data_IF_301001783628
#
_entry.id   IF_301001783628
#
_cell.length_a   1.000
_cell.length_b   1.000
_cell.length_c   1.000
_cell.angle_alpha   90.00
_cell.angle_beta   90.00
_cell.angle_gamma   90.00
#
_symmetry.space_group_name_H-M   'P 1'
#
loop_
_entity.id
_entity.type
_entity.pdbx_description
1 polymer ?
#
# COMPACT_ATOMS: atom_id res chain seq x y z
N UNK A 1 -24.22 0.38 -20.86
CA UNK A 1 -22.83 0.88 -20.61
C UNK A 1 -23.06 1.68 -18.99
N UNK A 2 -22.49 1.23 -18.45
CA UNK A 2 -21.88 1.67 -16.89
C UNK A 2 -21.79 2.95 -17.00
N UNK A 3 -22.52 4.05 -16.10
CA UNK A 3 -21.59 5.24 -16.20
C UNK A 3 -20.38 4.98 -15.72
N UNK A 4 -19.65 3.69 -15.36
CA UNK A 4 -18.40 3.50 -14.08
C UNK A 4 -17.37 2.96 -15.42
N UNK A 5 -17.89 2.45 -16.96
CA UNK A 5 -17.44 2.52 -17.43
C UNK A 5 -16.14 2.47 -17.94
N UNK A 6 -15.83 4.04 -17.35
CA UNK A 6 -14.86 5.36 -17.02
C UNK A 6 -13.46 4.42 -16.37
N UNK A 7 -13.24 3.21 -16.05
CA UNK A 7 -11.93 2.39 -15.84
C UNK A 7 -12.31 1.53 -15.28
N UNK A 8 -12.25 0.13 -16.54
CA UNK A 8 -11.96 -0.93 -16.77
C UNK A 8 -10.15 -1.05 -16.97
N UNK A 9 -10.06 -1.47 -15.76
CA UNK A 9 -8.11 -1.06 -15.83
C UNK A 9 -7.66 -2.57 -16.89
N UNK A 10 -8.30 -3.63 -16.87
CA UNK A 10 -8.34 -5.23 -17.57
C UNK A 10 -7.80 -4.99 -19.21
N UNK A 11 -9.33 -3.97 -19.75
CA UNK A 11 -9.56 -3.50 -20.96
C UNK A 11 -8.33 -2.19 -20.99
N UNK A 12 -8.26 -1.36 -20.26
CA UNK A 12 -7.49 -0.45 -20.52
C UNK A 12 -5.66 -0.48 -20.48
N UNK A 13 -5.18 -1.03 -19.38
CA UNK A 13 -3.79 -1.45 -19.32
C UNK A 13 -3.26 -2.21 -20.42
N UNK A 14 -3.75 -3.17 -21.30
CA UNK A 14 -2.87 -3.52 -22.91
C UNK A 14 -2.85 -2.16 -23.61
N UNK A 15 -3.73 -1.89 -23.82
CA UNK A 15 -3.75 -0.10 -24.61
C UNK A 15 -2.82 0.53 -24.25
N UNK A 16 -3.03 0.63 -22.75
CA UNK A 16 -1.90 2.02 -22.28
C UNK A 16 -0.72 1.14 -22.17
N UNK A 17 -0.45 0.20 -21.75
CA UNK A 17 1.04 -0.08 -22.19
C UNK A 17 1.54 -0.71 -23.76
N UNK A 18 0.86 -0.80 -24.87
CA UNK A 18 1.14 -0.69 -26.37
C UNK A 18 1.10 0.57 -26.43
N UNK A 19 0.57 2.26 -25.87
CA UNK A 19 0.91 3.41 -25.80
C UNK A 19 2.44 3.59 -25.29
N UNK A 20 2.43 3.40 -24.27
CA UNK A 20 3.73 3.58 -23.82
C UNK A 20 4.54 2.81 -24.11
N UNK A 21 4.72 1.44 -24.50
CA UNK A 21 5.87 0.78 -25.03
C UNK A 21 5.93 1.62 -26.72
N UNK A 22 5.37 2.23 -27.71
CA UNK A 22 5.78 3.07 -28.81
C UNK A 22 6.67 4.03 -28.18
N UNK A 23 6.45 4.59 -27.29
CA UNK A 23 6.52 5.72 -26.54
C UNK A 23 8.47 5.37 -25.85
N UNK A 24 8.57 4.08 -25.61
CA UNK A 24 9.49 3.53 -25.11
C UNK A 24 10.77 3.20 -26.35
N UNK A 25 10.16 2.67 -27.38
CA UNK A 25 10.89 2.31 -28.72
C UNK A 25 11.11 3.53 -29.35
N UNK A 26 10.29 4.53 -29.25
CA UNK A 26 11.14 5.85 -30.10
C UNK A 26 12.37 6.61 -29.04
N UNK A 27 12.21 5.92 -27.73
CA UNK A 27 12.88 6.77 -26.78
C UNK A 27 14.60 5.97 -27.11
N UNK A 28 14.18 4.67 -26.57
CA UNK A 28 15.41 3.65 -26.92
C UNK A 28 14.78 1.99 -27.34
N UNK A 29 14.98 1.88 -28.56
CA UNK A 29 14.87 1.09 -28.88
C UNK A 29 14.96 -0.72 -28.35
N UNK A 30 16.44 -0.42 -27.47
CA UNK A 30 16.53 -1.62 -26.96
C UNK A 30 16.34 -1.80 -25.98
N UNK A 31 15.83 -0.88 -24.77
CA UNK A 31 15.02 -1.23 -23.95
C UNK A 31 13.61 -1.67 -24.15
N UNK A 32 12.95 -1.31 -25.37
CA UNK A 32 11.65 -1.59 -25.84
C UNK A 32 12.10 -3.11 -26.15
N UNK A 33 12.85 -3.58 -26.61
CA UNK A 33 13.29 -5.37 -26.73
C UNK A 33 13.48 -6.27 -25.47
N UNK A 34 13.78 -5.62 -24.32
CA UNK A 34 13.96 -5.86 -23.18
C UNK A 34 12.82 -5.95 -22.34
N UNK A 35 11.28 -5.11 -22.58
CA UNK A 35 10.23 -5.31 -21.99
C UNK A 35 9.45 -6.17 -22.17
N UNK A 36 9.01 -7.22 -21.86
CA UNK A 36 7.53 -7.74 -22.06
C UNK A 36 6.36 -7.30 -21.92
N UNK A 37 5.82 -6.92 -22.81
CA UNK A 37 4.28 -5.91 -22.62
C UNK A 37 3.14 -6.83 -22.44
N UNK A 38 3.59 -7.80 -22.16
CA UNK A 38 2.30 -9.15 -21.58
C UNK A 38 2.43 -9.42 -20.28
N UNK A 39 4.18 -8.93 -19.88
CA UNK A 39 4.50 -9.11 -18.57
C UNK A 39 4.32 -7.87 -17.02
N UNK A 40 4.98 -7.87 -16.56
CA UNK A 40 5.12 -6.66 -15.78
C UNK A 40 5.95 -5.86 -16.38
N UNK A 41 4.97 -4.85 -17.12
CA UNK A 41 6.01 -4.26 -18.15
C UNK A 41 6.72 -2.61 -16.94
N UNK A 42 5.67 -2.44 -16.23
CA UNK A 42 5.92 -1.40 -15.15
C UNK A 42 6.87 -1.98 -14.11
N UNK A 43 7.45 -2.86 -13.58
CA UNK A 43 8.46 -3.56 -12.82
C UNK A 43 9.60 -3.19 -13.91
N UNK A 44 9.75 -3.74 -15.19
CA UNK A 44 10.64 -3.81 -15.96
C UNK A 44 11.15 -2.47 -16.53
N UNK A 45 10.21 -1.42 -16.44
CA UNK A 45 10.71 -0.31 -17.32
C UNK A 45 11.70 0.59 -16.17
N UNK A 46 10.84 0.39 -14.63
CA UNK A 46 11.29 0.85 -13.42
C UNK A 46 13.05 0.62 -13.04
N UNK A 47 13.05 -0.48 -13.53
CA UNK A 47 14.60 -1.49 -13.47
C UNK A 47 14.99 -1.17 -14.48
N UNK A 48 14.83 -1.39 -16.12
CA UNK A 48 16.13 -1.10 -17.15
C UNK A 48 16.06 0.38 -17.23
N UNK A 49 15.08 1.16 -16.99
CA UNK A 49 15.43 2.79 -17.66
C UNK A 49 16.01 3.56 -16.89
N UNK A 50 16.98 3.84 -17.25
CA UNK A 50 17.57 5.03 -16.75
C UNK A 50 16.66 6.44 -16.54
N UNK A 51 17.00 6.86 -14.89
CA UNK A 51 16.35 8.88 -14.81
C UNK A 51 16.49 9.57 -15.89
N UNK A 52 17.30 9.24 -17.11
CA UNK A 52 17.10 9.87 -18.11
C UNK A 52 15.95 9.52 -18.93
N UNK A 53 16.43 8.52 -19.79
CA UNK A 53 14.88 7.76 -20.28
C UNK A 53 13.18 7.50 -20.02
N UNK A 54 13.38 7.69 -18.64
CA UNK A 54 12.01 7.89 -17.95
C UNK A 54 11.85 8.44 -18.06
N UNK A 55 11.99 10.39 -17.67
CA UNK A 55 11.81 12.01 -17.86
C UNK A 55 11.42 11.62 -19.00
N UNK A 56 12.11 11.47 -20.19
CA UNK A 56 12.27 11.68 -22.09
C UNK A 56 10.33 10.51 -22.30
N UNK A 57 10.34 9.92 -21.60
CA UNK A 57 9.26 8.58 -21.86
C UNK A 57 8.02 9.47 -21.17
N UNK A 58 8.45 9.89 -19.87
CA UNK A 58 7.64 10.49 -19.19
C UNK A 58 6.66 12.45 -19.96
N UNK A 59 7.45 12.69 -20.68
CA UNK A 59 7.28 14.25 -21.57
C UNK A 59 6.49 13.45 -23.02
N UNK A 60 6.63 12.47 -23.43
CA UNK A 60 5.94 12.34 -24.15
C UNK A 60 5.19 11.39 -24.50
N UNK A 61 4.85 11.23 -23.43
CA UNK A 61 3.22 10.45 -22.49
C UNK A 61 2.62 11.29 -22.06
N UNK A 62 2.78 12.67 -21.23
CA UNK A 62 2.23 13.57 -20.54
C UNK A 62 1.26 13.90 -21.53
N UNK A 63 1.66 14.60 -22.79
CA UNK A 63 0.05 14.98 -23.90
C UNK A 63 -0.81 13.77 -24.18
N UNK A 64 -0.69 12.13 -23.76
CA UNK A 64 -1.20 11.41 -24.32
C UNK A 64 -2.35 11.57 -22.96
N UNK A 65 -1.31 11.58 -22.04
CA UNK A 65 -2.51 11.24 -20.34
C UNK A 65 -3.77 12.67 -20.40
N UNK A 66 -3.21 14.06 -21.06
CA UNK A 66 -3.61 15.00 -20.24
C UNK A 66 -4.45 15.74 -21.79
N UNK A 67 -4.89 14.86 -22.46
CA UNK A 67 -5.68 15.00 -23.43
C UNK A 67 -6.71 15.29 -23.02
N UNK A 68 -7.62 14.11 -22.29
CA UNK A 68 -8.80 13.99 -21.74
C UNK A 68 -9.18 13.43 -20.18
N UNK A 69 -9.50 13.85 -19.24
CA UNK A 69 -9.83 12.71 -18.11
C UNK A 69 -10.39 11.69 -18.17
N UNK A 70 -11.92 12.69 -19.02
CA UNK A 70 -13.23 11.53 -19.08
C UNK A 70 -12.83 10.54 -20.48
N UNK A 71 -11.49 10.18 -20.75
CA UNK A 71 -10.75 8.93 -21.61
C UNK A 71 -10.67 7.88 -20.70
N UNK A 72 -11.00 7.09 -20.62
CA UNK A 72 -10.08 5.73 -19.58
C UNK A 72 -9.19 5.56 -19.69
N UNK A 73 -8.26 5.64 -21.37
CA UNK A 73 -6.94 5.52 -21.29
C UNK A 73 -5.83 6.38 -21.44
N UNK A 74 -6.38 7.88 -21.14
CA UNK A 74 -5.89 8.82 -21.04
C UNK A 74 -5.83 9.15 -19.36
N UNK A 75 -6.72 8.74 -18.76
CA UNK A 75 -6.47 9.02 -17.49
C UNK A 75 -5.84 7.70 -16.57
N UNK A 76 -5.68 6.13 -17.21
CA UNK A 76 -4.80 5.55 -17.10
C UNK A 76 -3.63 5.80 -17.04
N UNK A 77 -3.06 5.94 -17.97
CA UNK A 77 -2.02 6.94 -18.52
C UNK A 77 -1.73 8.23 -17.66
N UNK A 78 -2.79 9.02 -16.86
CA UNK A 78 -2.50 9.93 -15.73
C UNK A 78 -2.02 9.14 -15.06
N UNK A 79 -1.95 7.87 -14.12
CA UNK A 79 -2.01 7.53 -13.08
C UNK A 79 -0.72 7.07 -13.16
N UNK A 80 -0.38 6.79 -14.19
CA UNK A 80 1.56 6.42 -14.49
C UNK A 80 2.52 6.90 -14.38
N UNK A 81 1.85 8.76 -14.32
CA UNK A 81 3.16 9.53 -14.38
C UNK A 81 3.73 9.16 -13.16
N UNK A 82 3.45 8.84 -11.51
CA UNK A 82 4.65 8.70 -10.83
C UNK A 82 5.84 7.61 -11.17
N UNK A 83 4.95 6.52 -11.97
CA UNK A 83 5.97 5.81 -11.88
C UNK A 83 7.31 6.40 -13.39
N UNK A 84 6.76 7.09 -14.07
CA UNK A 84 7.67 8.34 -14.77
C UNK A 84 7.94 9.31 -14.48
N UNK A 85 8.40 9.32 -13.45
CA UNK A 85 8.58 10.75 -12.57
C UNK A 85 8.34 11.87 -13.10
N UNK A 86 6.51 11.78 -13.40
CA UNK A 86 6.08 13.25 -13.43
C UNK A 86 5.63 13.33 -12.26
N UNK A 87 6.22 14.66 -11.73
CA UNK A 87 5.84 14.70 -10.45
C UNK A 87 4.97 16.75 -10.25
N UNK A 88 4.81 17.38 -11.86
CA UNK A 88 4.18 18.42 -11.50
C UNK A 88 2.93 18.36 -12.92
N UNK A 89 2.14 17.44 -12.39
CA UNK A 89 0.95 17.12 -12.84
C UNK A 89 -0.29 18.18 -12.09
N UNK A 90 -1.44 18.71 -13.45
CA UNK A 90 -2.71 19.28 -12.65
C UNK A 90 -3.64 17.87 -11.92
N UNK A 91 -3.48 17.75 -11.00
CA UNK A 91 -4.06 17.03 -10.05
C UNK A 91 -6.04 17.26 -10.34
N UNK A 92 -6.02 18.63 -10.67
CA UNK A 92 -7.63 19.36 -10.10
C UNK A 92 -8.33 18.30 -11.03
N UNK A 93 -8.24 17.47 -11.83
CA UNK A 93 -8.67 16.93 -12.85
C UNK A 93 -9.29 15.50 -12.15
N UNK A 94 -8.65 14.76 -11.00
CA UNK A 94 -8.42 13.74 -10.22
C UNK A 94 -9.74 14.44 -9.46
N UNK A 95 -9.56 15.16 -8.74
CA UNK A 95 -10.31 16.04 -7.77
C UNK A 95 -11.76 16.56 -7.89
N UNK A 96 -11.47 16.91 -9.15
CA UNK A 96 -13.23 17.04 -10.28
C UNK A 96 -14.08 15.74 -10.55
N UNK A 97 -13.36 14.65 -10.69
CA UNK A 97 -13.96 13.48 -10.79
C UNK A 97 -14.54 13.20 -9.57
N UNK A 98 -13.55 12.88 -7.97
CA UNK A 98 -14.09 13.14 -7.11
C UNK A 98 -15.70 13.90 -6.49
N UNK A 99 -15.36 14.80 -6.99
CA UNK A 99 -16.65 15.96 -7.26
C UNK A 99 -18.18 15.45 -7.78
N UNK A 100 -17.68 14.97 -8.92
CA UNK A 100 -18.89 14.55 -9.92
C UNK A 100 -19.63 13.45 -9.38
N UNK A 101 -18.74 12.21 -8.67
CA UNK A 101 -19.07 10.67 -8.16
C UNK A 101 -19.57 11.32 -6.82
N UNK A 102 -19.32 12.02 -5.99
CA UNK A 102 -19.77 11.69 -4.62
C UNK A 102 -20.92 11.51 -4.08
N UNK A 103 -22.35 11.84 -4.89
CA UNK A 103 -23.25 11.93 -4.73
C UNK A 103 -23.76 10.29 -5.68
N UNK A 104 -22.89 9.22 -5.97
CA UNK A 104 -23.46 8.29 -6.60
C UNK A 104 -24.07 7.19 -5.94
N UNK A 105 -24.50 6.10 -6.52
CA UNK A 105 -25.08 5.52 -5.63
C UNK A 105 -23.84 4.71 -5.48
N UNK A 106 -23.47 3.96 -4.15
CA UNK A 106 -22.58 3.01 -3.93
C UNK A 106 -22.39 1.44 -5.07
N UNK A 107 -21.26 1.25 -5.47
CA UNK A 107 -21.14 0.32 -6.28
C UNK A 107 -19.84 -0.68 -7.00
N UNK A 108 -19.42 -1.72 -6.99
CA UNK A 108 -17.89 -2.09 -7.15
C UNK A 108 -17.00 -1.30 -8.24
N UNK A 109 -18.06 -1.42 -9.19
CA UNK A 109 -17.32 0.00 -10.52
C UNK A 109 -17.03 1.44 -10.01
N UNK A 110 -17.61 1.93 -8.71
CA UNK A 110 -17.56 3.36 -8.38
C UNK A 110 -16.17 3.23 -7.18
N UNK A 111 -16.40 2.20 -6.48
CA UNK A 111 -15.08 1.52 -5.49
C UNK A 111 -13.54 1.68 -6.40
N UNK A 112 -14.19 0.83 -7.55
CA UNK A 112 -12.64 0.96 -8.35
C UNK A 112 -11.68 2.55 -8.69
N UNK A 113 -12.88 2.70 -9.14
CA UNK A 113 -12.45 4.50 -9.95
C UNK A 113 -12.46 5.24 -9.09
N UNK A 114 -12.84 5.16 -7.60
CA UNK A 114 -12.04 6.23 -6.60
C UNK A 114 -10.90 5.19 -6.34
N UNK A 115 -10.48 4.05 -5.94
CA UNK A 115 -9.69 3.98 -4.98
C UNK A 115 -8.41 3.97 -6.06
N UNK A 116 -8.43 4.29 -7.59
CA UNK A 116 -7.33 4.60 -8.34
C UNK A 116 -6.94 6.03 -8.64
N UNK A 117 -8.40 6.57 -8.09
CA UNK A 117 -8.16 8.00 -8.12
C UNK A 117 -7.42 8.58 -6.70
N UNK A 118 -7.52 7.86 -5.67
CA UNK A 118 -6.98 8.22 -4.56
C UNK A 118 -5.58 7.76 -4.70
N UNK A 119 -5.13 6.08 -4.91
CA UNK A 119 -3.47 6.28 -5.39
C UNK A 119 -2.86 7.55 -5.79
N UNK A 120 -3.80 7.70 -7.14
CA UNK A 120 -3.26 8.98 -8.13
C UNK A 120 -2.32 10.04 -7.14
N UNK A 121 -3.85 10.34 -6.68
CA UNK A 121 -3.81 11.64 -5.17
C UNK A 121 -2.28 11.13 -4.38
N UNK A 122 -2.49 10.02 -3.44
CA UNK A 122 -1.49 9.51 -2.99
C UNK A 122 0.08 9.66 -3.38
N UNK A 123 0.13 9.61 -4.85
CA UNK A 123 1.52 9.21 -5.66
C UNK A 123 2.39 10.28 -5.60
N UNK A 124 1.47 11.53 -5.93
CA UNK A 124 1.78 12.89 -6.67
C UNK A 124 1.70 14.16 -5.16
N UNK A 125 1.63 13.18 -4.02
CA UNK A 125 1.64 14.16 -2.69
C UNK A 125 2.69 15.11 -2.33
N UNK A 126 2.53 16.54 -2.74
CA UNK A 126 3.90 17.51 -2.83
C UNK A 126 3.27 18.74 -2.51
N UNK A 127 3.84 19.49 -1.89
CA UNK A 127 3.43 20.78 -1.23
C UNK A 127 2.64 21.84 -2.70
N UNK A 128 2.84 21.69 -3.62
CA UNK A 128 2.50 22.22 -5.21
C UNK A 128 0.82 21.87 -5.17
N UNK A 129 0.37 20.69 -4.84
CA UNK A 129 -1.06 19.87 -4.69
C UNK A 129 -1.63 20.18 -3.49
N UNK A 130 -1.06 21.05 -2.34
CA UNK A 130 -1.93 21.41 -1.33
C UNK A 130 -3.26 22.44 -1.45
N UNK A 131 -3.48 22.97 -2.50
CA UNK A 131 -4.70 23.58 -3.06
C UNK A 131 -5.41 21.89 -3.06
N UNK A 132 -5.55 21.44 -4.11
CA UNK A 132 -6.12 20.06 -4.76
C UNK A 132 -6.56 19.30 -3.61
N UNK A 133 -5.72 19.14 -2.94
CA UNK A 133 -5.36 18.14 -1.51
C UNK A 133 -6.55 18.55 -0.51
N UNK A 134 -6.21 20.03 -0.23
CA UNK A 134 -7.36 20.60 0.62
C UNK A 134 -9.16 20.37 -0.08
N UNK A 135 -8.89 20.69 -0.83
CA UNK A 135 -10.40 20.91 -2.14
C UNK A 135 -11.06 19.66 -1.77
N UNK A 136 -10.06 18.19 -2.44
CA UNK A 136 -10.54 17.10 -2.12
C UNK A 136 -10.45 16.32 -0.69
N UNK A 137 -10.13 16.86 0.02
CA UNK A 137 -10.61 16.72 1.85
C UNK A 137 -11.64 16.81 2.19
N UNK A 138 -12.01 18.23 1.29
CA UNK A 138 -13.13 18.93 2.29
C UNK A 138 -14.74 18.74 1.33
N UNK A 139 -15.13 17.82 0.55
CA UNK A 139 -15.64 17.33 -0.38
C UNK A 139 -16.40 16.34 0.92
N UNK A 140 -18.26 16.78 0.87
CA UNK A 140 -18.61 16.80 1.98
C UNK A 140 -19.48 15.50 1.87
N UNK A 141 -19.04 14.24 1.26
CA UNK A 141 -19.89 13.27 0.81
C UNK A 141 -19.52 12.06 1.79
N UNK A 142 -20.52 10.65 2.14
CA UNK A 142 -19.92 9.22 2.64
C UNK A 142 -19.34 8.56 1.71
N UNK A 143 -19.84 8.79 0.59
CA UNK A 143 -18.88 8.07 -0.71
C UNK A 143 -17.68 7.65 -1.25
N UNK A 144 -17.34 9.12 -1.11
CA UNK A 144 -15.45 9.44 -1.03
C UNK A 144 -14.96 9.58 0.45
N UNK A 145 -15.65 9.08 1.45
CA UNK A 145 -15.28 8.89 2.67
C UNK A 145 -14.23 7.91 3.17
N UNK A 146 -14.10 6.78 2.55
CA UNK A 146 -12.96 5.72 2.65
C UNK A 146 -11.91 6.85 1.96
N UNK A 147 -11.54 6.90 0.61
CA UNK A 147 -10.97 7.47 -0.11
C UNK A 147 -9.74 8.78 0.92
N UNK A 148 -11.04 9.54 1.28
CA UNK A 148 -10.26 10.95 2.10
C UNK A 148 -9.65 10.26 3.34
N UNK A 149 -10.24 9.02 3.78
CA UNK A 149 -9.44 8.54 4.99
C UNK A 149 -8.09 7.83 4.77
N UNK A 150 -8.20 6.95 3.24
CA UNK A 150 -6.92 6.38 2.61
C UNK A 150 -5.60 7.83 3.13
N UNK A 151 -6.06 8.70 2.07
CA UNK A 151 -5.16 9.93 1.56
C UNK A 151 -4.26 10.32 3.04
N UNK A 152 -5.63 10.70 3.52
CA UNK A 152 -4.93 11.14 5.07
C UNK A 152 -4.05 10.24 6.34
N UNK A 153 -4.56 8.88 6.01
CA UNK A 153 -3.53 7.76 7.01
C UNK A 153 -2.10 7.94 5.90
N UNK A 154 -1.62 8.03 4.60
CA UNK A 154 -0.51 8.26 3.34
C UNK A 154 0.11 9.15 3.85
N UNK A 155 -0.96 10.34 3.66
CA UNK A 155 -0.10 11.86 3.66
C UNK A 155 1.06 11.51 5.49
N UNK A 156 -0.23 10.99 6.56
CA UNK A 156 0.85 11.39 7.86
C UNK A 156 1.80 10.34 8.23
N UNK A 157 1.44 8.90 6.99
CA UNK A 157 3.11 8.10 6.70
C UNK A 157 3.80 8.69 6.27
N UNK A 158 3.97 9.34 5.51
CA UNK A 158 4.59 10.24 4.43
C UNK A 158 5.39 11.76 4.94
N UNK A 159 4.86 11.97 6.41
CA UNK A 159 4.80 13.24 6.76
C UNK A 159 4.26 14.30 6.31
N UNK A 160 3.90 14.53 5.26
CA UNK A 160 3.30 15.37 4.53
C UNK A 160 2.38 16.33 5.03
N UNK A 161 1.74 15.92 5.92
CA UNK A 161 0.81 16.87 6.61
C UNK A 161 1.66 17.41 7.45
N UNK A 162 2.94 17.50 8.21
CA UNK A 162 3.37 18.31 8.99
C UNK A 162 3.76 19.50 8.62
N UNK A 163 4.10 19.57 7.33
CA UNK A 163 4.49 20.82 6.75
C UNK A 163 3.65 21.03 6.20
N UNK A 164 1.79 20.90 5.95
CA UNK A 164 1.14 21.44 5.29
C UNK A 164 -0.04 21.97 6.54
N UNK A 165 0.42 23.66 7.13
CA UNK A 165 -0.52 24.55 7.23
C UNK A 165 -1.49 24.63 6.90
N UNK A 166 -2.01 24.66 5.88
CA UNK A 166 -3.49 24.69 5.12
C UNK A 166 -4.33 23.78 5.60
N UNK A 167 -3.49 22.61 6.11
CA UNK A 167 -4.44 21.06 6.37
C UNK A 167 -4.65 20.39 8.10
N UNK A 168 -4.42 21.61 8.35
CA UNK A 168 -4.15 21.63 9.71
C UNK A 168 -5.50 21.42 10.61
N UNK A 169 -6.82 21.97 9.31
CA UNK A 169 -7.85 22.20 10.00
C UNK A 169 -8.48 20.64 10.33
N UNK A 170 -7.78 19.30 9.69
CA UNK A 170 -8.10 18.00 10.00
C UNK A 170 -7.88 17.58 10.98
N UNK A 171 -7.20 18.16 11.90
CA UNK A 171 -7.12 17.57 13.24
C UNK A 171 -8.33 17.60 14.14
N UNK A 172 -9.16 18.90 13.97
CA UNK A 172 -11.16 18.98 14.46
C UNK A 172 -11.67 18.78 13.29
N UNK A 173 -11.31 18.14 12.43
CA UNK A 173 -12.38 17.64 11.25
C UNK A 173 -13.58 16.79 11.60
N UNK A 174 -14.22 16.56 10.68
CA UNK A 174 -15.27 15.45 10.76
C UNK A 174 -14.86 14.19 10.47
N UNK A 175 -13.78 14.26 10.36
CA UNK A 175 -12.73 12.62 10.33
C UNK A 175 -12.59 12.21 11.64
N UNK A 176 -12.46 13.05 12.64
CA UNK A 176 -12.56 12.85 13.96
C UNK A 176 -13.21 11.86 14.95
N UNK A 177 -13.53 10.63 15.25
CA UNK A 177 -14.39 9.70 15.68
C UNK A 177 -14.96 8.44 15.22
N UNK A 178 -14.58 8.55 13.98
CA UNK A 178 -14.90 7.72 12.72
C UNK A 178 -14.54 6.20 12.86
N UNK A 179 -12.59 6.13 13.30
CA UNK A 179 -12.61 5.29 13.50
C UNK A 179 -11.25 5.11 14.93
N UNK A 180 -10.46 4.87 15.42
CA UNK A 180 -9.80 4.59 16.49
C UNK A 180 -8.11 4.84 15.56
N UNK A 181 -8.18 4.24 14.39
CA UNK A 181 -6.65 4.31 13.40
C UNK A 181 -6.70 5.69 12.62
N UNK A 182 -7.78 6.39 12.08
CA UNK A 182 -7.93 7.70 11.76
C UNK A 182 -7.59 8.90 12.85
N UNK A 183 -8.43 8.31 13.98
CA UNK A 183 -7.94 9.65 14.78
C UNK A 183 -6.13 9.81 15.44
N UNK A 184 -5.67 8.23 15.70
CA UNK A 184 -4.44 7.87 15.67
C UNK A 184 -3.51 8.93 14.77
N UNK A 185 -4.13 8.74 13.14
CA UNK A 185 -3.34 9.43 12.32
C UNK A 185 -3.39 10.96 12.29
N UNK A 186 -4.57 11.13 13.13
CA UNK A 186 -4.98 13.18 12.97
C UNK A 186 -4.00 13.11 14.03
N UNK A 187 -3.86 12.61 15.54
CA UNK A 187 -3.35 12.69 16.49
C UNK A 187 -1.47 12.98 15.69
N UNK A 188 -1.16 12.14 15.21
CA UNK A 188 0.53 12.33 14.61
C UNK A 188 0.52 13.83 13.76
N UNK A 189 -1.01 14.40 13.56
CA UNK A 189 -0.43 15.52 12.53
C UNK A 189 0.14 16.82 13.46
N UNK A 190 -0.07 16.84 14.94
CA UNK A 190 0.51 17.67 15.60
C UNK A 190 1.73 17.86 16.20
N UNK A 191 2.05 16.23 16.20
CA UNK A 191 3.38 16.25 16.72
C UNK A 191 4.89 16.91 16.09
N UNK A 192 5.38 17.78 16.71
CA UNK A 192 6.77 18.45 16.33
C UNK A 192 7.67 17.77 16.11
N UNK A 193 8.30 18.43 14.45
CA UNK A 193 9.29 17.44 13.85
C UNK A 193 10.30 16.83 14.88
N UNK A 194 10.23 15.15 14.08
CA UNK A 194 11.87 15.00 14.64
C UNK A 194 12.90 15.44 14.06
N UNK A 195 14.09 15.77 15.32
CA UNK A 195 15.42 16.20 14.34
C UNK A 195 15.42 15.33 13.80
N UNK A 196 15.82 15.89 12.02
CA UNK A 196 16.41 14.97 10.58
C UNK A 196 18.03 14.35 11.47
N UNK A 197 18.01 13.20 12.16
CA UNK A 197 18.83 12.42 12.06
C UNK A 197 19.41 11.71 10.97
N UNK A 198 20.03 12.33 9.82
CA UNK A 198 20.51 12.16 8.42
C UNK A 198 21.60 11.32 8.99
N UNK A 199 20.87 9.93 8.81
CA UNK A 199 21.78 8.87 8.61
C UNK A 199 21.19 8.24 7.29
N UNK A 200 22.03 7.64 6.59
CA UNK A 200 22.06 7.18 5.57
C UNK A 200 21.08 6.34 5.61
N UNK A 201 20.02 6.83 4.59
CA UNK A 201 19.24 5.48 4.16
C UNK A 201 18.98 5.02 3.25
N UNK A 202 19.87 4.12 3.09
CA UNK A 202 19.81 2.62 1.97
C UNK A 202 18.27 2.65 1.19
N UNK A 203 17.69 2.88 0.26
CA UNK A 203 16.66 2.86 -0.45
C UNK A 203 16.48 0.96 -0.40
N UNK A 204 15.69 0.41 0.85
CA UNK A 204 15.61 -0.51 0.71
C UNK A 204 14.21 -0.72 -0.28
N UNK A 205 13.94 -1.95 -1.40
CA UNK A 205 13.17 -1.97 -1.47
C UNK A 205 12.95 -3.67 -1.02
N UNK A 206 12.53 -3.83 -0.37
CA UNK A 206 12.49 -4.69 0.36
C UNK A 206 10.85 -5.04 0.67
N UNK A 207 10.67 -6.26 0.19
CA UNK A 207 8.97 -6.81 0.64
C UNK A 207 8.51 -6.35 1.80
N UNK A 208 7.22 -6.04 1.83
CA UNK A 208 6.64 -5.64 2.85
C UNK A 208 5.75 -7.09 3.29
N UNK A 209 5.83 -7.48 4.84
CA UNK A 209 5.46 -8.99 5.29
C UNK A 209 3.95 -8.01 5.86
N UNK A 210 3.22 -9.11 4.99
CA UNK A 210 1.67 -9.25 5.50
C UNK A 210 1.35 -10.47 6.73
N UNK A 211 0.58 -9.54 7.57
CA UNK A 211 0.24 -10.25 8.87
C UNK A 211 -1.14 -11.09 8.85
N UNK A 212 -1.92 -12.11 8.81
CA UNK A 212 -3.08 -12.88 8.61
C UNK A 212 -2.63 -13.50 9.57
N UNK A 213 -4.41 -13.42 10.71
CA UNK A 213 -4.66 -13.81 11.75
C UNK A 213 -5.65 -15.23 11.25
N UNK A 214 -4.87 -16.00 11.88
CA UNK A 214 -5.59 -17.91 11.19
C UNK A 214 -6.21 -18.25 12.72
N UNK A 215 -7.34 -18.30 12.58
CA UNK A 215 -8.31 -19.02 13.37
C UNK A 215 -7.97 -20.95 13.83
N UNK A 216 -7.92 -21.03 15.24
CA UNK A 216 -7.44 -22.55 15.51
C UNK A 216 -7.81 -23.22 15.06
N UNK A 217 -8.82 -23.43 14.31
CA UNK A 217 -10.18 -24.64 13.92
C UNK A 217 -9.61 -24.56 12.18
N UNK A 218 -9.27 -23.10 11.59
CA UNK A 218 -8.84 -22.99 10.71
C UNK A 218 -7.19 -23.43 9.95
N UNK A 219 -6.56 -23.38 11.03
CA UNK A 219 -5.40 -23.42 11.14
C UNK A 219 -5.16 -24.99 10.88
N UNK A 220 -5.72 -25.58 11.45
CA UNK A 220 -5.76 -27.05 11.72
C UNK A 220 -6.62 -27.98 10.98
N UNK A 221 -7.02 -26.99 9.66
CA UNK A 221 -7.34 -27.32 8.88
C UNK A 221 -6.41 -27.48 7.02
N UNK A 222 -5.76 -26.03 7.81
CA UNK A 222 -4.95 -25.94 6.57
C UNK A 222 -3.81 -26.87 6.06
N UNK A 223 -3.63 -27.24 7.99
CA UNK A 223 -2.14 -28.16 8.11
C UNK A 223 -2.15 -29.61 7.47
N UNK A 224 -3.65 -29.93 7.00
CA UNK A 224 -3.86 -30.99 6.23
C UNK A 224 -4.16 -31.06 4.45
N UNK A 225 -4.06 -29.74 4.50
CA UNK A 225 -4.26 -29.39 2.41
C UNK A 225 -2.33 -29.37 2.37
N UNK A 226 -2.19 -29.61 0.78
CA UNK A 226 -0.99 -29.12 0.13
C UNK A 226 -0.90 -27.31 0.42
N UNK A 227 0.17 -27.05 0.13
CA UNK A 227 1.14 -25.44 0.37
C UNK A 227 0.19 -24.78 -0.76
N UNK A 228 0.09 -25.26 -2.17
CA UNK A 228 -0.28 -24.43 -3.04
C UNK A 228 -2.04 -23.91 -2.72
N UNK A 229 -2.62 -25.40 -2.16
CA UNK A 229 -4.18 -24.61 -1.58
C UNK A 229 -4.44 -24.33 -0.18
N UNK A 230 -3.31 -24.69 0.49
CA UNK A 230 -3.39 -23.55 1.70
C UNK A 230 -3.10 -22.28 1.35
N UNK A 231 -2.12 -21.60 0.22
CA UNK A 231 -1.69 -19.84 0.23
C UNK A 231 -3.15 -19.54 -0.42
N UNK A 232 -3.54 -20.37 -1.44
CA UNK A 232 -5.18 -20.01 -2.11
C UNK A 232 -6.19 -19.57 -1.38
N UNK A 233 -6.68 -20.51 -0.07
CA UNK A 233 -7.20 -20.57 1.24
C UNK A 233 -7.44 -19.13 1.96
N UNK A 234 -5.78 -19.14 1.89
CA UNK A 234 -5.40 -17.53 2.76
C UNK A 234 -5.68 -16.64 1.89
N UNK A 235 -5.53 -16.16 0.58
CA UNK A 235 -5.22 -15.33 0.05
C UNK A 235 -6.98 -15.15 -0.70
N UNK A 236 -8.08 -16.63 -0.81
CA UNK A 236 -9.48 -16.36 -0.81
C UNK A 236 -10.12 -15.57 0.33
N UNK A 237 -9.40 -16.16 1.92
CA UNK A 237 -10.39 -15.50 2.74
C UNK A 237 -9.93 -14.15 2.84
N UNK A 238 -8.79 -13.60 2.79
CA UNK A 238 -8.46 -12.32 2.71
C UNK A 238 -8.62 -11.13 1.51
N UNK A 239 -9.40 -12.25 0.49
CA UNK A 239 -9.73 -11.17 -0.40
C UNK A 239 -11.21 -11.19 -0.40
N UNK A 240 -12.53 -12.13 0.43
CA UNK A 240 -13.11 -11.76 0.63
C UNK A 240 -13.94 -11.59 2.05
N UNK A 241 -12.76 -10.78 2.75
CA UNK A 241 -13.01 -10.26 3.97
C UNK A 241 -13.06 -10.63 4.88
N UNK A 242 -12.71 -12.12 5.10
CA UNK A 242 -13.14 -13.05 5.89
C UNK A 242 -12.04 -13.02 7.01
N UNK A 243 -11.18 -12.40 6.88
CA UNK A 243 -9.65 -12.70 8.08
C UNK A 243 -9.02 -10.79 7.79
N UNK A 244 -9.06 -10.31 9.14
CA UNK A 244 -8.26 -9.54 9.28
C UNK A 244 -6.51 -9.13 8.97
N UNK A 245 -6.31 -8.39 7.65
CA UNK A 245 -5.05 -8.31 7.34
C UNK A 245 -4.36 -7.11 8.18
N UNK A 246 -3.44 -7.50 8.73
CA UNK A 246 -2.09 -6.31 9.54
C UNK A 246 -0.87 -6.10 8.14
N UNK A 247 -1.29 -4.85 7.46
CA UNK A 247 -0.08 -4.33 6.71
C UNK A 247 0.82 -3.67 8.03
N UNK A 248 2.08 -4.06 8.12
CA UNK A 248 2.66 -3.09 9.16
C UNK A 248 3.72 -2.49 8.24
N UNK A 249 3.66 -1.80 7.76
CA UNK A 249 4.62 -0.50 7.23
C UNK A 249 5.77 0.02 8.15
N UNK A 250 6.52 -0.23 7.98
CA UNK A 250 7.69 -0.25 8.99
C UNK A 250 8.91 -0.49 8.62
N UNK A 251 9.51 -0.13 7.42
CA UNK A 251 10.82 -0.20 7.14
C UNK A 251 11.58 -1.77 7.80
N UNK A 252 11.59 -2.67 7.02
CA UNK A 252 11.73 -4.11 7.43
C UNK A 252 13.01 -4.03 8.34
N UNK A 253 14.14 -3.71 7.89
CA UNK A 253 15.45 -3.74 8.34
C UNK A 253 15.42 -2.73 9.86
N UNK A 254 14.28 -1.71 9.78
CA UNK A 254 14.90 -0.58 11.47
C UNK A 254 13.99 -1.62 12.29
N UNK A 255 12.70 -2.09 11.85
CA UNK A 255 11.53 -3.03 12.48
C UNK A 255 12.46 -4.12 13.01
N UNK A 256 13.18 -4.56 12.37
CA UNK A 256 13.57 -6.59 12.43
C UNK A 256 14.84 -5.46 13.32
N UNK A 257 15.86 -4.38 13.51
CA UNK A 257 16.96 -4.35 14.23
C UNK A 257 16.45 -3.96 15.64
N UNK A 258 14.87 -3.44 15.58
CA UNK A 258 14.81 -2.76 17.15
C UNK A 258 14.20 -4.29 17.90
N UNK A 259 13.34 -5.41 16.93
CA UNK A 259 12.91 -6.46 17.47
C UNK A 259 14.23 -7.15 17.97
N UNK A 260 14.98 -7.68 17.52
CA UNK A 260 16.57 -8.16 17.83
C UNK A 260 17.16 -7.30 19.60
N UNK A 261 16.98 -5.68 19.04
CA UNK A 261 17.60 -5.12 20.77
C UNK A 261 16.72 -5.91 22.23
N UNK A 262 15.38 -5.98 21.03
CA UNK A 262 14.12 -6.02 22.35
C UNK A 262 14.44 -7.72 22.44
N UNK A 263 14.26 -8.46 21.88
CA UNK A 263 14.02 -9.74 22.15
C UNK A 263 15.36 -10.98 21.58
N UNK A 264 15.87 -10.56 21.25
CA UNK A 264 17.11 -11.20 20.53
C UNK A 264 16.80 -11.60 19.17
N UNK A 265 17.52 -11.99 18.12
CA UNK A 265 17.59 -12.74 16.80
C UNK A 265 16.57 -13.52 16.67
N UNK A 266 16.37 -14.52 17.08
CA UNK A 266 15.19 -15.52 16.69
C UNK A 266 14.07 -15.03 17.14
N UNK A 267 13.75 -14.50 18.35
CA UNK A 267 12.21 -13.80 18.19
C UNK A 267 12.51 -12.89 17.58
N UNK A 268 12.66 -11.65 17.02
CA UNK A 268 12.89 -10.76 16.13
C UNK A 268 12.59 -11.59 14.65
N UNK A 269 13.38 -12.73 13.99
CA UNK A 269 12.74 -13.59 13.31
C UNK A 269 11.84 -14.10 13.18
N UNK A 270 11.29 -14.74 13.87
CA UNK A 270 10.00 -15.33 14.34
C UNK A 270 9.20 -14.52 14.14
N UNK A 271 9.02 -13.05 14.57
CA UNK A 271 7.72 -11.95 14.23
C UNK A 271 8.24 -11.35 13.10
N UNK A 272 8.88 -11.35 12.25
CA UNK A 272 9.22 -10.80 11.09
C UNK A 272 8.86 -11.34 9.95
N UNK A 273 9.35 -13.11 10.07
CA UNK A 273 9.24 -13.62 9.06
C UNK A 273 8.65 -15.26 9.20
N UNK A 274 8.70 -15.09 10.76
CA UNK A 274 7.81 -16.93 10.97
C UNK A 274 9.01 -17.75 11.59
N UNK A 275 7.96 -18.36 12.53
CA UNK A 275 8.85 -19.53 12.73
C UNK A 275 9.29 -21.02 12.58
N UNK A 276 8.08 -21.17 11.43
CA UNK A 276 7.45 -22.22 10.58
C UNK A 276 7.68 -22.15 9.58
N UNK A 277 8.59 -22.83 8.63
CA UNK A 277 8.22 -22.98 6.93
C UNK A 277 7.04 -23.49 6.55
N UNK A 278 6.27 -22.84 6.11
CA UNK A 278 4.87 -24.17 5.28
C UNK A 278 5.29 -23.82 4.13
N UNK A 279 6.24 -23.50 3.16
CA UNK A 279 6.40 -24.19 1.83
C UNK A 279 8.35 -24.27 2.07
N UNK A 280 8.70 -24.99 2.67
CA UNK A 280 9.88 -25.22 2.46
C UNK A 280 10.45 -25.81 1.12
N UNK A 281 9.76 -26.32 0.33
CA UNK A 281 9.82 -27.23 -0.88
C UNK A 281 9.49 -25.69 -2.16
N UNK A 282 9.65 -24.72 -1.57
CA UNK A 282 9.65 -22.87 -2.67
C UNK A 282 8.72 -23.31 -3.54
N UNK A 283 7.61 -24.03 -3.35
CA UNK A 283 6.60 -23.83 -4.30
C UNK A 283 5.33 -22.49 -4.72
N UNK A 284 5.81 -21.72 -3.45
CA UNK A 284 5.40 -20.69 -3.75
C UNK A 284 6.23 -19.50 -3.29
N UNK A 285 5.66 -18.41 -3.12
CA UNK A 285 6.92 -17.03 -3.11
C UNK A 285 7.63 -17.07 -1.45
N UNK A 286 6.71 -18.32 -0.39
CA UNK A 286 7.49 -18.29 0.39
C UNK A 286 6.39 -17.25 1.21
N UNK A 287 5.81 -18.60 2.33
CA UNK A 287 4.92 -18.15 3.74
C UNK A 287 5.48 -19.20 4.21
N UNK A 288 5.51 -18.28 5.84
CA UNK A 288 5.57 -19.03 6.94
C UNK A 288 4.80 -18.39 8.17
N UNK A 289 4.91 -19.18 9.37
CA UNK A 289 3.91 -19.06 10.21
C UNK A 289 4.28 -19.26 11.87
N UNK A 290 3.70 -18.72 12.66
CA UNK A 290 3.52 -18.51 13.87
C UNK A 290 2.50 -19.33 14.25
N UNK A 291 2.59 -20.46 15.05
CA UNK A 291 1.29 -21.31 15.60
C UNK A 291 0.81 -20.55 16.58
N UNK A 292 -0.47 -21.43 17.08
CA UNK A 292 -1.06 -20.28 18.42
C UNK A 292 -0.06 -20.46 19.26
N UNK A 293 0.60 -21.39 19.97
CA UNK A 293 1.50 -21.83 20.79
C UNK A 293 2.85 -20.50 20.55
N UNK A 294 3.55 -20.39 19.48
CA UNK A 294 4.86 -19.42 19.25
C UNK A 294 4.06 -18.18 19.89
N UNK A 295 2.79 -17.67 18.51
CA UNK A 295 1.90 -16.22 19.08
C UNK A 295 1.59 -15.85 20.59
N UNK A 296 1.02 -17.42 21.17
CA UNK A 296 1.07 -16.50 22.78
C UNK A 296 2.26 -16.36 23.40
N UNK A 297 3.66 -17.24 22.81
CA UNK A 297 5.15 -17.05 23.56
C UNK A 297 5.56 -15.60 23.29
N UNK A 298 5.02 -14.82 21.94
CA UNK A 298 5.78 -13.74 20.99
C UNK A 298 4.76 -12.47 22.15
N UNK A 299 3.66 -12.86 21.79
CA UNK A 299 3.04 -11.98 23.00
C UNK A 299 2.77 -11.34 24.11
N UNK A 300 3.54 -12.67 24.99
CA UNK A 300 4.12 -12.35 26.41
C UNK A 300 5.41 -11.57 26.02
N UNK A 301 6.61 -11.74 24.88
CA UNK A 301 7.45 -10.86 24.61
C UNK A 301 7.43 -9.46 24.83
N UNK A 302 6.20 -8.70 23.90
CA UNK A 302 5.66 -7.54 23.59
C UNK A 302 5.34 -7.09 24.67
N UNK A 303 4.44 -8.45 25.82
CA UNK A 303 3.84 -7.39 27.13
C UNK A 303 4.73 -6.87 28.08
N UNK A 304 6.02 -8.19 28.25
CA UNK A 304 6.90 -7.79 28.67
C UNK A 304 8.57 -6.66 28.46
N UNK A 305 7.90 -6.14 27.46
CA UNK A 305 9.06 -5.33 26.78
C UNK A 305 8.38 -3.48 26.72
N UNK A 306 9.59 -3.06 27.39
CA UNK A 306 9.24 -0.76 27.47
C UNK A 306 9.12 -0.86 26.29
N UNK A 307 7.91 -1.13 25.39
CA UNK A 307 7.97 -0.45 23.92
C UNK A 307 7.30 1.18 24.62
N UNK A 308 7.15 1.92 25.21
CA UNK A 308 6.62 3.27 25.48
C UNK A 308 7.50 3.87 25.25
N UNK A 309 8.68 3.74 25.94
CA UNK A 309 10.40 4.46 25.91
C UNK A 309 10.74 4.20 24.59
N UNK A 310 9.99 3.79 23.43
CA UNK A 310 11.25 3.12 22.35
C UNK A 310 10.93 4.78 21.03
N UNK A 311 11.84 4.81 20.83
CA UNK A 311 12.33 6.04 19.98
C UNK A 311 11.70 5.36 18.27
N UNK A 312 10.19 6.14 17.72
CA UNK A 312 10.21 5.71 16.45
C UNK A 312 9.42 4.25 16.42
N UNK A 313 8.59 3.48 17.65
CA UNK A 313 7.88 2.41 17.98
C UNK A 313 6.70 2.03 17.36
N UNK A 314 6.06 2.81 16.48
CA UNK A 314 4.99 2.75 16.27
C UNK A 314 4.83 1.13 15.24
N UNK A 315 5.70 1.15 14.19
CA UNK A 315 5.55 -0.99 13.69
C UNK A 315 5.47 -1.56 15.17
N UNK A 316 6.64 -1.41 15.68
CA UNK A 316 6.74 -2.32 17.00
C UNK A 316 5.74 -2.40 18.23
N UNK A 317 5.13 -1.60 18.09
CA UNK A 317 3.62 -1.36 19.15
C UNK A 317 2.64 -2.42 18.17
N UNK A 318 2.82 -1.87 16.67
CA UNK A 318 1.11 -2.28 15.96
C UNK A 318 1.48 -3.84 16.04
N UNK A 319 3.44 -4.05 15.54
CA UNK A 319 2.93 -5.71 15.95
C UNK A 319 3.03 -6.10 17.43
N UNK A 320 2.84 -5.74 18.33
CA UNK A 320 2.83 -5.64 19.55
C UNK A 320 0.58 -6.28 19.88
N UNK A 321 -0.20 -5.11 19.71
CA UNK A 321 -1.10 -5.47 19.32
C UNK A 321 -1.37 -6.24 18.84
N UNK A 322 -1.15 -6.78 17.17
CA UNK A 322 -1.25 -7.49 16.49
C UNK A 322 -1.28 -8.81 17.51
N UNK A 323 -0.54 -9.26 17.51
CA UNK A 323 0.05 -10.71 18.29
C UNK A 323 -0.43 -10.87 19.58
N UNK A 324 -0.68 -9.62 20.65
CA UNK A 324 -1.80 -9.74 21.78
C UNK A 324 -3.62 -10.23 21.12
N UNK A 325 -3.49 -9.24 20.17
CA UNK A 325 -5.29 -9.50 19.69
C UNK A 325 -5.01 -11.18 19.22
N UNK A 326 -4.30 -11.51 18.40
CA UNK A 326 -4.24 -12.83 18.02
C UNK A 326 -4.22 -14.16 19.14
N UNK A 327 -3.13 -13.64 20.01
CA UNK A 327 -3.23 -14.53 21.74
C UNK A 327 -4.82 -14.29 21.90
N UNK A 328 -5.49 -13.51 22.44
CA UNK A 328 -6.30 -13.62 22.88
C UNK A 328 -7.83 -14.12 22.35
N UNK A 329 -7.33 -14.75 21.06
CA UNK A 329 -8.66 -15.34 19.93
C UNK A 329 -7.79 -16.67 19.90
N UNK A 330 -7.00 -16.73 20.35
CA UNK A 330 -6.38 -18.51 20.59
C UNK A 330 -5.61 -18.55 18.76
N UNK A 331 -5.51 -17.78 17.73
CA UNK A 331 -4.73 -17.61 16.16
C UNK A 331 -3.51 -17.73 16.47
N UNK A 332 -3.67 -18.86 14.95
CA UNK A 332 -2.13 -18.53 14.56
C UNK A 332 -2.16 -17.44 13.97
N UNK A 333 -0.67 -17.11 13.40
CA UNK A 333 -0.55 -16.09 12.42
C UNK A 333 0.44 -16.57 11.42
N UNK A 334 -0.10 -16.39 10.21
CA UNK A 334 0.37 -16.59 8.60
C UNK A 334 0.96 -15.18 8.21
N UNK A 335 2.03 -15.16 7.83
CA UNK A 335 3.48 -13.96 7.72
C UNK A 335 3.17 -14.67 5.82
N UNK A 336 3.22 -13.74 5.05
CA UNK A 336 3.16 -13.77 3.63
C UNK A 336 3.97 -12.51 3.14
N UNK A 337 5.32 -12.63 2.58
CA UNK A 337 6.03 -11.84 2.24
C UNK A 337 5.90 -11.70 0.62
N UNK A 338 5.67 -9.79 0.76
CA UNK A 338 5.10 -9.78 -0.11
C UNK A 338 6.20 -9.33 -1.64
N UNK A 339 6.45 -10.51 -2.32
CA UNK A 339 7.06 -10.00 -3.43
C UNK A 339 6.76 -10.68 -4.60
N UNK A 340 5.27 -11.47 -4.57
CA UNK A 340 5.06 -11.52 -6.16
C UNK A 340 3.38 -12.51 -6.10
N UNK A 341 2.62 -12.05 -5.43
CA UNK A 341 1.27 -12.96 -5.49
C UNK A 341 0.29 -12.15 -4.42
N UNK A 342 0.00 -11.53 -4.00
CA UNK A 342 -1.70 -10.93 -4.06
C UNK A 342 -2.23 -10.44 -5.54
N UNK A 343 -1.72 -9.84 -6.52
CA UNK A 343 -1.70 -9.09 -7.69
C UNK A 343 -2.41 -10.57 -8.69
N UNK A 344 -1.96 -11.01 -9.07
CA UNK A 344 -2.14 -12.52 -10.08
C UNK A 344 -3.04 -13.22 -9.97
N UNK A 345 -4.38 -12.65 -9.22
CA UNK A 345 -5.83 -13.36 -9.33
C UNK A 345 -6.52 -11.62 -9.43
N UNK A 346 -5.99 -10.97 -9.33
CA UNK A 346 -6.92 -9.86 -10.23
C UNK A 346 -7.09 -10.03 -11.25
#
# INVERSE_FOLDING_TARGET
MSKFEKLDTYEQDPIAAAMVMRVVEAVNPVLAAEIDVYGDWEGALREHATPVELAEIGQRVRPLAERSFDDPVARYLFGLFPLLKITSSDVSYVVDEFEKLKDEKPCLDLDRVLDYDVDTLISVMAPEHIAQLDRFLRIDSETVWPQQAALIKAGVQKGFFRDADALQWLVSSRFRGWNRYLDQALDRMRSAPKEKAIADRPEAGGAMPIYVPVPAGQFAQLLKVDCAARLEELCDAVEEKRLLVGEIDGGSAATHQRLVALFGAADADAVMCGETDWDPDRQTAGFRVNNPVVVARLAQRFDGADIGVMEDASAVGELAGFYSQAQQRGDGIAILMNQERLHARR
#
